data_IF_040278567286
#
_entry.id   IF_040278567286
#
_cell.length_a   1.000
_cell.length_b   1.000
_cell.length_c   1.000
_cell.angle_alpha   90.00
_cell.angle_beta   90.00
_cell.angle_gamma   90.00
#
_symmetry.space_group_name_H-M   'P 1'
#
loop_
_entity.id
_entity.type
_entity.pdbx_description
1 polymer ?
#
# COMPACT_ATOMS: atom_id res chain seq x y z
N UNK A 1 -8.46 -1.33 -3.80
CA UNK A 1 -8.52 -2.22 -2.66
C UNK A 1 -8.29 -2.22 -1.25
N UNK A 2 -6.89 -2.01 -1.09
CA UNK A 2 -5.99 -2.24 0.12
C UNK A 2 -6.90 -1.20 1.26
N UNK A 3 -6.71 0.41 0.34
CA UNK A 3 -7.25 1.27 1.32
C UNK A 3 -8.50 0.71 2.15
N UNK A 4 -9.58 0.60 1.26
CA UNK A 4 -11.17 0.25 1.47
C UNK A 4 -10.87 -1.03 2.34
N UNK A 5 -9.85 -2.28 2.87
CA UNK A 5 -9.86 -3.21 3.03
C UNK A 5 -9.25 -2.16 4.61
N UNK A 6 -8.14 -1.51 4.73
CA UNK A 6 -7.86 -0.83 5.47
C UNK A 6 -9.01 0.04 6.71
N UNK A 7 -9.91 0.30 5.76
CA UNK A 7 -10.93 1.10 6.72
C UNK A 7 -11.77 0.02 7.19
N UNK A 8 -12.34 -0.63 6.32
CA UNK A 8 -13.26 -1.62 6.09
C UNK A 8 -12.70 -2.98 7.93
N UNK A 9 -11.68 -2.83 7.47
CA UNK A 9 -10.95 -3.72 8.39
C UNK A 9 -11.21 -3.02 10.35
N UNK A 10 -10.43 -1.65 10.39
CA UNK A 10 -10.89 -1.07 11.08
C UNK A 10 -12.11 -0.53 12.19
N UNK A 11 -13.12 -0.14 10.59
CA UNK A 11 -14.61 0.02 11.12
C UNK A 11 -15.47 -1.62 11.83
N UNK A 12 -14.69 -2.54 11.79
CA UNK A 12 -15.13 -3.98 11.87
C UNK A 12 -14.45 -4.59 13.24
N UNK A 13 -13.80 -3.48 13.98
CA UNK A 13 -12.45 -4.08 14.61
C UNK A 13 -11.80 -5.39 14.09
N UNK A 14 -11.70 -5.84 12.97
CA UNK A 14 -10.92 -6.83 12.36
C UNK A 14 -9.28 -6.48 12.15
N UNK A 15 -8.05 -6.70 13.13
CA UNK A 15 -7.10 -6.45 12.93
C UNK A 15 -6.39 -6.82 12.01
N UNK A 16 -6.18 -8.07 11.70
CA UNK A 16 -6.02 -8.99 10.30
C UNK A 16 -6.24 -8.38 8.90
N UNK A 17 -7.54 -7.49 8.30
CA UNK A 17 -7.76 -6.95 7.82
C UNK A 17 -7.19 -5.37 7.61
N UNK A 18 -6.98 -4.77 8.54
CA UNK A 18 -6.89 -3.45 8.81
C UNK A 18 -5.01 -3.52 8.63
N UNK A 19 -4.15 -4.74 9.16
CA UNK A 19 -3.14 -4.92 9.06
C UNK A 19 -2.53 -5.65 7.63
N UNK A 20 -2.82 -6.86 7.85
CA UNK A 20 -2.14 -7.12 7.24
C UNK A 20 -2.68 -7.29 6.01
N UNK A 21 -4.09 -6.91 5.01
CA UNK A 21 -4.51 -7.56 3.93
C UNK A 21 -5.00 -6.09 3.90
N UNK A 22 -4.42 -5.05 4.68
CA UNK A 22 -5.05 -2.99 4.38
C UNK A 22 -3.36 -2.24 4.21
N UNK A 23 -3.10 -2.51 5.52
CA UNK A 23 -1.69 -1.21 5.70
C UNK A 23 -1.01 -1.66 4.80
N UNK A 24 -0.10 -2.69 5.42
CA UNK A 24 1.19 -3.67 4.32
C UNK A 24 0.98 -3.73 3.25
N UNK A 25 0.10 -4.31 2.99
CA UNK A 25 -0.26 -3.83 1.15
C UNK A 25 -0.38 -2.46 0.89
N UNK A 26 -0.22 -1.31 1.43
CA UNK A 26 -0.45 -0.15 1.10
C UNK A 26 0.84 0.21 0.94
N UNK A 27 2.10 -0.03 2.23
CA UNK A 27 3.14 -0.10 1.81
C UNK A 27 3.81 -0.21 1.02
N UNK A 28 3.51 -1.62 0.58
CA UNK A 28 4.28 -2.31 -0.36
C UNK A 28 3.83 -1.57 -1.69
N UNK A 29 2.92 -1.35 -2.10
CA UNK A 29 2.27 -0.58 -3.26
C UNK A 29 2.95 0.87 -3.42
N UNK A 30 3.28 1.83 -1.97
CA UNK A 30 4.00 2.22 -2.04
C UNK A 30 5.43 2.52 -2.64
N UNK A 31 6.38 1.08 -2.06
CA UNK A 31 7.65 1.15 -2.22
C UNK A 31 7.67 0.99 -3.58
N UNK A 32 6.90 0.00 -4.41
CA UNK A 32 7.00 -0.23 -5.97
C UNK A 32 6.94 1.14 -6.31
N UNK A 33 6.11 2.53 -6.41
CA UNK A 33 5.72 4.13 -6.93
C UNK A 33 6.79 3.92 -6.58
N UNK A 34 7.58 4.22 -5.50
CA UNK A 34 8.90 5.05 -5.18
C UNK A 34 10.12 4.64 -6.12
N UNK A 35 10.09 2.93 -6.17
CA UNK A 35 11.01 2.14 -7.31
C UNK A 35 10.93 2.80 -8.58
N UNK A 36 9.38 2.70 -9.10
CA UNK A 36 9.67 2.81 -10.65
C UNK A 36 9.60 4.34 -11.13
N UNK A 37 9.10 5.28 -10.29
CA UNK A 37 9.61 6.97 -10.43
C UNK A 37 11.08 6.91 -10.39
N UNK A 38 11.77 6.19 -9.47
CA UNK A 38 13.33 6.61 -9.77
C UNK A 38 13.66 6.37 -10.92
N UNK A 39 13.53 4.69 -11.41
CA UNK A 39 13.62 4.08 -12.81
C UNK A 39 13.53 4.65 -13.99
N UNK A 40 12.33 5.37 -13.70
CA UNK A 40 11.64 6.76 -14.78
C UNK A 40 13.03 7.90 -15.11
N UNK A 41 12.97 8.37 -13.65
CA UNK A 41 14.06 9.65 -13.94
C UNK A 41 15.05 8.97 -14.46
N UNK A 42 16.00 8.02 -13.88
CA UNK A 42 17.28 7.84 -14.40
C UNK A 42 17.34 7.06 -15.38
N UNK A 43 16.08 7.15 -16.33
CA UNK A 43 16.24 6.74 -17.89
C UNK A 43 15.79 7.85 -18.59
N UNK A 44 15.49 8.64 -17.81
CA UNK A 44 15.37 10.25 -18.81
C UNK A 44 16.81 10.80 -18.90
N UNK A 45 17.69 10.79 -17.69
CA UNK A 45 18.86 11.21 -18.07
C UNK A 45 19.74 10.27 -18.93
#
# INVERSE_FOLDING_TARGET
KHRMRTFQGAFHANPDYSLWYGWSEMVRDLTKIKEAAESMRMAKK
#
